data_IF_091815099472
#
_entry.id   IF_091815099472
#
_cell.length_a   1.000
_cell.length_b   1.000
_cell.length_c   1.000
_cell.angle_alpha   90.00
_cell.angle_beta   90.00
_cell.angle_gamma   90.00
#
_symmetry.space_group_name_H-M   'P 1'
#
loop_
_entity.id
_entity.type
_entity.pdbx_description
1 polymer ?
#
# COMPACT_ATOMS: atom_id res chain seq x y z
N UNK A 1 -3.60 -0.48 24.89
CA UNK A 1 -3.15 -1.46 24.18
C UNK A 1 -3.40 -2.41 23.38
N UNK A 2 -4.60 -1.77 22.77
CA UNK A 2 -5.77 -2.26 21.35
C UNK A 2 -4.58 -1.53 20.23
N UNK A 3 -3.82 -0.39 20.02
CA UNK A 3 -3.72 0.22 19.38
C UNK A 3 -2.56 -0.49 18.84
N UNK A 4 -1.25 -1.13 19.12
CA UNK A 4 0.12 -1.53 18.66
C UNK A 4 -0.55 -2.65 17.20
N UNK A 5 -1.18 -3.30 17.29
CA UNK A 5 -1.59 -4.27 15.82
C UNK A 5 -1.75 -3.34 14.60
N UNK A 6 -2.59 -2.21 15.24
CA UNK A 6 -2.89 -0.98 14.59
C UNK A 6 -1.63 -0.70 13.62
N UNK A 7 -0.83 0.10 15.02
CA UNK A 7 0.66 1.08 14.78
C UNK A 7 1.44 -0.09 13.64
N UNK A 8 1.62 -1.13 13.90
CA UNK A 8 2.22 -2.47 13.48
C UNK A 8 1.84 -2.44 11.75
N UNK A 9 1.19 -2.84 11.79
CA UNK A 9 0.44 -2.51 10.04
C UNK A 9 0.24 -0.91 9.62
N UNK A 10 0.02 0.05 10.08
CA UNK A 10 1.01 1.31 9.51
C UNK A 10 1.86 1.02 9.29
N UNK A 11 3.10 0.56 10.19
CA UNK A 11 4.73 0.68 10.16
C UNK A 11 5.13 0.09 8.76
N UNK A 12 4.46 -1.23 8.89
CA UNK A 12 4.63 -2.34 7.33
C UNK A 12 4.64 -1.74 5.56
N UNK A 13 2.84 -1.28 6.45
CA UNK A 13 2.42 0.06 5.12
C UNK A 13 2.99 0.93 4.76
N UNK A 14 3.99 1.68 5.38
CA UNK A 14 4.61 2.79 5.18
C UNK A 14 5.65 1.85 4.00
N UNK A 15 6.68 0.87 4.00
CA UNK A 15 7.07 0.33 3.74
C UNK A 15 6.89 -0.67 2.65
N UNK A 16 5.61 -0.45 2.17
CA UNK A 16 4.98 -1.38 0.98
C UNK A 16 5.57 -0.54 -0.12
N UNK A 17 6.50 -1.61 -0.70
CA UNK A 17 6.98 -0.89 -1.96
C UNK A 17 7.27 -2.41 -3.34
N UNK A 18 6.74 -2.96 -2.99
CA UNK A 18 7.00 -4.44 -3.88
C UNK A 18 6.10 -4.05 -5.16
N UNK A 19 5.12 -3.70 -5.32
CA UNK A 19 4.04 -3.28 -6.34
C UNK A 19 5.09 -2.97 -7.38
N UNK A 20 6.12 -2.08 -6.77
CA UNK A 20 6.44 -1.08 -7.80
C UNK A 20 8.38 -1.71 -8.06
N UNK A 21 8.72 -2.98 -7.42
CA UNK A 21 10.19 -3.47 -8.01
C UNK A 21 10.47 -4.01 -8.85
N UNK A 22 9.51 -4.69 -9.85
CA UNK A 22 9.57 -5.01 -10.83
C UNK A 22 9.65 -3.99 -11.98
N UNK A 23 8.66 -3.36 -12.05
CA UNK A 23 8.69 -2.18 -12.78
C UNK A 23 9.90 -1.36 -12.55
N UNK A 24 10.57 -0.85 -11.39
CA UNK A 24 11.20 -0.35 -11.04
C UNK A 24 12.76 -1.04 -11.62
N UNK A 25 12.80 -1.93 -11.36
CA UNK A 25 14.15 -3.04 -11.66
C UNK A 25 14.26 -3.29 -13.02
N UNK A 26 12.89 -2.96 -13.98
CA UNK A 26 13.18 -3.07 -15.68
C UNK A 26 13.25 -1.63 -15.87
N UNK A 27 13.27 -0.78 -15.42
CA UNK A 27 13.49 0.37 -16.11
C UNK A 27 14.95 1.11 -15.41
N UNK A 28 16.19 0.23 -14.98
CA UNK A 28 17.31 0.79 -14.54
C UNK A 28 17.92 0.68 -15.73
N UNK A 29 18.95 1.32 -15.51
CA UNK A 29 20.23 1.54 -16.73
C UNK A 29 21.02 0.05 -16.27
N UNK A 30 21.22 -0.11 -15.40
CA UNK A 30 21.95 -1.61 -15.05
C UNK A 30 20.82 -2.17 -13.86
N UNK A 31 20.80 -2.98 -14.23
CA UNK A 31 19.86 -3.98 -13.15
C UNK A 31 20.28 -4.53 -12.03
N UNK A 32 21.86 -4.66 -12.58
CA UNK A 32 22.64 -5.35 -10.94
C UNK A 32 22.73 -4.74 -9.95
N UNK A 33 22.66 -3.38 -10.15
CA UNK A 33 22.62 -2.59 -8.94
C UNK A 33 21.13 -2.28 -8.09
N UNK A 34 20.35 -3.22 -8.26
CA UNK A 34 18.73 -2.67 -8.14
C UNK A 34 19.35 -3.20 -6.66
N UNK A 35 19.83 -4.10 -5.95
CA UNK A 35 20.18 -4.48 -4.55
C UNK A 35 20.62 -3.36 -3.96
N UNK A 36 21.58 -3.19 -3.76
CA UNK A 36 22.52 -1.85 -3.72
C UNK A 36 21.44 -0.13 -3.53
N UNK A 37 20.85 0.05 -4.49
CA UNK A 37 19.62 1.03 -4.20
C UNK A 37 18.51 0.49 -3.60
N UNK A 38 17.96 -0.73 -3.43
CA UNK A 38 17.46 -1.06 -2.48
C UNK A 38 17.64 -0.47 -0.78
N UNK A 39 18.97 -0.90 -0.55
CA UNK A 39 19.43 -0.88 0.58
C UNK A 39 19.48 0.05 0.99
N UNK A 40 19.77 1.22 0.43
CA UNK A 40 20.16 2.74 0.27
C UNK A 40 18.91 3.70 0.68
N UNK A 41 17.98 3.38 -0.52
CA UNK A 41 16.59 3.61 -0.42
C UNK A 41 15.73 3.20 0.92
N UNK A 42 15.89 1.97 0.99
CA UNK A 42 15.40 1.54 2.64
C UNK A 42 15.63 2.34 3.45
N UNK A 43 17.12 2.51 4.01
CA UNK A 43 17.86 3.23 4.79
C UNK A 43 17.34 4.39 4.78
N UNK A 44 17.84 4.98 4.16
CA UNK A 44 17.47 6.62 4.00
C UNK A 44 15.73 7.06 3.96
N UNK A 45 14.70 6.30 3.70
CA UNK A 45 13.42 6.00 3.82
C UNK A 45 12.87 6.01 5.29
N UNK A 46 13.72 5.39 6.24
CA UNK A 46 13.94 4.64 7.82
C UNK A 46 14.18 5.63 8.43
N UNK A 47 14.86 5.88 8.14
CA UNK A 47 15.89 7.48 9.19
C UNK A 47 14.89 8.87 8.69
N UNK A 48 14.43 9.17 7.78
CA UNK A 48 13.75 10.13 7.42
C UNK A 48 12.37 9.88 8.10
N UNK A 49 11.88 8.88 8.12
CA UNK A 49 10.32 8.21 9.20
C UNK A 49 10.66 8.86 10.26
N UNK A 50 11.69 8.19 10.85
CA UNK A 50 11.83 7.95 12.39
C UNK A 50 11.94 9.15 12.61
N UNK A 51 12.97 10.13 11.90
CA UNK A 51 13.36 11.77 12.61
C UNK A 51 11.88 12.82 12.28
N UNK A 52 11.48 12.38 11.90
CA UNK A 52 9.95 13.25 11.35
C UNK A 52 9.09 12.90 12.44
N UNK A 53 8.95 11.18 12.54
CA UNK A 53 8.18 10.83 14.31
C UNK A 53 8.76 11.56 14.95
N UNK A 54 10.04 11.19 15.29
CA UNK A 54 10.51 11.60 16.51
C UNK A 54 10.25 13.40 16.81
N UNK A 55 10.70 14.21 15.61
CA UNK A 55 10.31 15.39 15.91
C UNK A 55 8.79 15.75 16.51
N UNK A 56 8.01 15.36 15.83
CA UNK A 56 6.59 15.53 15.55
C UNK A 56 6.02 14.64 17.06
N UNK A 57 6.92 13.69 17.71
CA UNK A 57 6.36 13.48 18.84
C UNK A 57 6.96 14.56 20.06
N UNK A 58 7.97 15.20 19.89
CA UNK A 58 8.75 16.30 20.79
C UNK A 58 7.90 17.10 21.35
N UNK A 59 7.15 17.68 19.68
CA UNK A 59 6.66 18.96 19.91
C UNK A 59 5.40 18.86 19.94
N UNK A 60 4.48 17.79 19.62
CA UNK A 60 2.67 17.93 20.22
C UNK A 60 2.49 17.20 21.31
N UNK A 61 3.63 15.69 21.23
CA UNK A 61 3.47 14.93 22.37
C UNK A 61 2.40 13.88 22.89
N UNK A 62 1.07 14.25 23.48
CA UNK A 62 0.22 12.80 23.77
C UNK A 62 -0.96 13.81 22.87
N UNK A 63 -0.91 15.33 22.02
CA UNK A 63 -2.12 15.71 21.48
C UNK A 63 -1.95 15.69 20.13
N UNK A 64 -0.94 14.91 19.82
CA UNK A 64 -0.35 14.58 18.06
C UNK A 64 -1.41 13.54 17.71
N UNK A 65 -2.18 14.30 16.44
CA UNK A 65 -3.55 13.76 15.82
C UNK A 65 -3.17 12.75 14.63
N UNK A 66 -3.68 11.63 14.29
CA UNK A 66 -3.62 10.52 13.26
C UNK A 66 -2.74 11.18 12.11
N UNK A 67 -3.39 12.50 12.04
CA UNK A 67 -3.00 13.08 11.02
C UNK A 67 -2.40 14.62 11.40
N UNK A 68 -0.52 14.40 11.41
CA UNK A 68 0.19 15.40 11.90
C UNK A 68 -0.44 16.85 11.50
N UNK A 69 -1.01 17.13 9.80
CA UNK A 69 -0.91 18.73 9.71
C UNK A 69 -2.51 19.29 10.89
N UNK A 70 -2.89 18.53 11.05
CA UNK A 70 -4.37 18.84 12.21
C UNK A 70 -3.76 19.75 13.37
N UNK A 71 -2.29 19.31 13.22
CA UNK A 71 -1.80 19.84 14.82
C UNK A 71 -0.96 21.12 14.83
N UNK A 72 -1.14 21.65 13.15
CA UNK A 72 -0.50 22.92 12.83
C UNK A 72 -0.84 24.10 13.14
N UNK A 73 -0.38 24.99 14.38
CA UNK A 73 -1.13 25.98 14.91
C UNK A 73 -1.57 27.25 14.18
N UNK A 74 -0.77 27.33 12.90
CA UNK A 74 -1.13 28.41 12.27
C UNK A 74 -1.83 27.92 10.64
N UNK A 75 -3.12 28.85 11.03
CA UNK A 75 -4.02 28.33 9.61
C UNK A 75 -3.60 28.19 8.50
N UNK A 76 -2.79 29.69 8.11
CA UNK A 76 -2.31 29.88 6.92
C UNK A 76 -1.37 28.27 6.35
N UNK A 77 -0.65 28.15 7.35
CA UNK A 77 1.27 27.05 7.34
C UNK A 77 0.10 25.60 6.80
N UNK A 78 -0.88 25.48 7.64
CA UNK A 78 -2.10 24.06 7.33
C UNK A 78 -2.13 24.61 6.38
N UNK A 79 -2.67 25.54 5.75
CA UNK A 79 -3.37 25.01 4.21
C UNK A 79 -1.91 25.09 3.08
N UNK A 80 -1.55 26.04 3.65
CA UNK A 80 -0.32 25.74 2.59
C UNK A 80 0.19 24.04 2.51
N UNK A 81 0.96 23.38 3.76
CA UNK A 81 1.23 22.10 4.31
C UNK A 81 0.25 21.31 3.35
N UNK A 82 -1.44 21.46 3.63
CA UNK A 82 -1.90 20.32 2.95
C UNK A 82 -2.37 20.27 1.56
N UNK A 83 -2.31 21.46 1.23
CA UNK A 83 -2.28 21.57 -0.59
C UNK A 83 -0.92 20.85 -0.90
N UNK A 84 0.00 20.96 -0.44
CA UNK A 84 1.53 20.51 -0.81
C UNK A 84 1.18 19.16 -0.82
N UNK A 85 0.86 18.39 0.52
CA UNK A 85 0.25 17.43 0.21
C UNK A 85 -0.76 16.58 -0.34
N UNK A 86 -2.16 17.37 -1.03
CA UNK A 86 -2.53 17.18 -2.15
C UNK A 86 -1.55 17.14 -3.33
N UNK A 87 -1.00 17.70 -3.74
CA UNK A 87 -0.37 17.84 -4.96
C UNK A 87 0.15 16.95 -5.07
N UNK A 88 0.90 16.32 -4.06
CA UNK A 88 1.44 15.30 -3.51
C UNK A 88 1.23 13.76 -4.04
N UNK A 89 -0.05 14.09 -3.85
CA UNK A 89 -0.41 12.83 -3.93
C UNK A 89 -1.28 12.32 -5.18
N UNK A 90 -1.58 13.52 -5.63
CA UNK A 90 -2.32 13.55 -7.21
C UNK A 90 -1.27 13.51 -7.98
N UNK A 91 0.16 14.07 -7.85
CA UNK A 91 0.97 13.35 -8.53
C UNK A 91 1.86 11.81 -8.96
N UNK A 92 1.63 11.62 -7.33
CA UNK A 92 2.29 10.02 -7.15
C UNK A 92 0.96 8.85 -7.48
N UNK A 93 -0.43 9.50 -7.68
CA UNK A 93 -1.50 8.49 -7.56
C UNK A 93 -0.94 7.80 -8.93
N UNK A 94 -0.44 8.02 -10.21
CA UNK A 94 -0.81 7.74 -11.48
C UNK A 94 0.48 6.02 -11.10
N UNK A 95 1.59 6.14 -10.32
CA UNK A 95 2.21 5.23 -10.61
C UNK A 95 1.86 4.00 -10.31
N UNK A 96 1.23 3.92 -8.55
CA UNK A 96 0.33 2.69 -7.92
C UNK A 96 -0.63 2.32 -8.82
N UNK A 97 -1.29 2.85 -9.44
CA UNK A 97 -2.26 2.64 -10.62
C UNK A 97 -2.10 2.36 -11.98
N UNK A 98 -0.76 2.66 -12.35
CA UNK A 98 -0.12 1.82 -13.98
C UNK A 98 0.25 0.69 -13.31
N UNK A 99 1.07 0.57 -12.41
CA UNK A 99 1.69 -0.74 -11.47
C UNK A 99 0.40 -2.03 -11.73
N UNK A 100 -0.74 -1.23 -10.98
CA UNK A 100 -2.02 -2.30 -10.66
C UNK A 100 -2.54 -2.58 -11.71
N UNK A 101 -2.61 -1.58 -12.56
CA UNK A 101 -3.41 -2.05 -14.22
C UNK A 101 -2.50 -3.17 -15.00
N UNK A 102 -1.42 -2.80 -14.72
CA UNK A 102 -0.19 -3.36 -15.71
C UNK A 102 -0.07 -5.06 -15.12
N UNK A 103 -0.32 -5.40 -13.54
CA UNK A 103 -0.49 -6.57 -13.49
C UNK A 103 -1.68 -7.15 -13.53
N UNK A 104 -2.43 -6.33 -13.60
CA UNK A 104 -4.32 -6.83 -13.74
C UNK A 104 -3.73 -7.33 -15.47
N UNK A 105 -3.32 -5.87 -15.81
CA UNK A 105 -3.61 -6.45 -17.81
C UNK A 105 -2.78 -7.70 -18.03
N UNK A 106 -1.81 -8.26 -17.13
CA UNK A 106 -0.58 -9.34 -17.46
C UNK A 106 -1.30 -10.58 -16.56
N UNK A 107 -2.02 -10.42 -15.95
CA UNK A 107 -2.67 -11.72 -14.97
C UNK A 107 -3.70 -12.16 -16.16
N UNK A 108 -4.46 -11.34 -16.47
CA UNK A 108 -5.66 -11.54 -16.85
C UNK A 108 -6.27 -11.64 -18.22
N UNK A 109 -5.41 -10.84 -19.23
CA UNK A 109 -5.13 -10.49 -20.78
C UNK A 109 -4.26 -10.69 -21.25
N UNK A 110 -4.44 -11.44 -22.65
CA UNK A 110 -3.61 -12.00 -23.20
C UNK A 110 -2.56 -10.11 -23.65
N UNK A 111 -1.02 -10.63 -23.50
CA UNK A 111 0.02 -9.88 -24.44
C UNK A 111 -0.44 -9.21 -25.55
N UNK A 112 0.55 -7.81 -26.23
CA UNK A 112 0.36 -7.08 -26.91
C UNK A 112 -0.06 -7.99 -28.54
N UNK A 113 -1.14 -7.74 -29.19
CA UNK A 113 -0.92 -8.44 -30.55
C UNK A 113 0.30 -8.11 -31.66
N UNK A 114 0.58 -9.30 -31.86
CA UNK A 114 2.14 -9.12 -32.57
C UNK A 114 1.71 -9.86 -34.13
N UNK A 115 2.32 -9.68 -35.12
CA UNK A 115 1.67 -9.39 -36.70
C UNK A 115 1.72 -10.82 -36.84
N UNK A 116 2.37 -12.47 -36.38
CA UNK A 116 2.02 -13.34 -35.87
C UNK A 116 0.69 -13.81 -35.25
N UNK A 117 0.44 -13.31 -34.65
CA UNK A 117 -0.80 -13.70 -33.67
C UNK A 117 -1.64 -12.10 -33.58
N UNK A 118 -2.73 -12.02 -34.14
CA UNK A 118 -3.55 -10.59 -34.48
C UNK A 118 -4.84 -10.95 -32.85
N UNK A 119 -4.71 -12.26 -31.92
CA UNK A 119 -5.34 -12.27 -30.47
C UNK A 119 -4.44 -12.06 -29.69
N UNK A 120 -3.48 -12.63 -29.75
CA UNK A 120 -2.95 -11.68 -28.35
C UNK A 120 -1.75 -12.63 -28.40
N UNK A 121 -0.70 -12.65 -27.42
CA UNK A 121 0.30 -13.72 -26.87
C UNK A 121 -0.10 -13.75 -25.35
N UNK A 122 -0.41 -15.20 -25.31
CA UNK A 122 -0.40 -15.90 -24.09
C UNK A 122 -1.69 -16.71 -23.94
N UNK A 123 -1.89 -17.58 -22.80
CA UNK A 123 -3.14 -18.63 -22.79
C UNK A 123 -3.94 -17.58 -21.85
N UNK A 124 -4.10 -16.41 -21.91
CA UNK A 124 -4.89 -16.07 -20.72
C UNK A 124 -6.25 -16.12 -21.22
N UNK A 125 -7.34 -16.04 -20.53
CA UNK A 125 -8.78 -16.14 -20.40
C UNK A 125 -9.19 -14.80 -21.51
N UNK A 126 -8.82 -14.12 -21.32
CA UNK A 126 -9.66 -12.60 -21.67
C UNK A 126 -8.79 -12.40 -23.15
N UNK A 127 -9.07 -11.56 -23.56
CA UNK A 127 -8.84 -10.99 -25.09
C UNK A 127 -7.55 -9.72 -24.84
N UNK A 128 -6.88 -9.12 -25.91
CA UNK A 128 -5.67 -8.48 -25.75
C UNK A 128 -6.24 -6.65 -25.34
N UNK A 129 -5.33 -6.45 -24.15
CA UNK A 129 -6.27 -5.17 -23.94
C UNK A 129 -5.65 -3.81 -25.39
N UNK A 130 -5.01 -4.04 -26.04
CA UNK A 130 -4.38 -3.43 -27.08
C UNK A 130 -4.97 -3.80 -28.68
N UNK A 131 -5.37 -2.61 -29.27
CA UNK A 131 -5.67 -2.72 -30.95
C UNK A 131 -4.18 -2.90 -31.83
N UNK A 132 -4.53 -3.30 -32.91
CA UNK A 132 -3.35 -3.51 -33.48
C UNK A 132 -2.67 -1.92 -33.95
N UNK A 133 -3.28 -1.18 -34.50
CA UNK A 133 -3.09 0.59 -34.13
C UNK A 133 -2.46 1.18 -32.75
N UNK A 134 -1.68 0.36 -31.65
CA UNK A 134 -1.21 0.84 -30.83
C UNK A 134 -2.22 1.31 -29.66
N UNK A 135 -3.87 1.75 -29.93
CA UNK A 135 -5.02 1.86 -29.74
C UNK A 135 -5.88 1.04 -27.85
N UNK A 136 -6.26 1.86 -26.83
CA UNK A 136 -6.83 0.96 -26.01
C UNK A 136 -8.03 0.34 -26.48
N UNK A 137 -8.45 -0.74 -26.42
CA UNK A 137 -9.85 -1.29 -26.74
C UNK A 137 -10.56 -0.88 -25.39
N UNK A 138 -11.75 -0.60 -26.14
CA UNK A 138 -12.91 -0.32 -25.13
C UNK A 138 -12.97 -0.90 -23.96
N UNK A 139 -13.27 -1.91 -23.54
CA UNK A 139 -13.22 -2.98 -22.71
C UNK A 139 -11.76 -2.62 -21.59
N UNK A 140 -10.56 -2.55 -22.38
CA UNK A 140 -9.40 -1.95 -21.47
C UNK A 140 -9.38 -0.67 -20.78
N UNK A 141 -10.49 0.13 -21.51
CA UNK A 141 -10.45 2.03 -21.16
C UNK A 141 -11.61 1.79 -19.80
N UNK A 142 -12.73 0.95 -20.13
CA UNK A 142 -13.44 0.20 -18.90
C UNK A 142 -12.87 0.02 -17.68
N UNK A 143 -12.20 -1.30 -17.67
CA UNK A 143 -11.03 -1.56 -16.75
C UNK A 143 -10.42 -0.38 -15.65
N UNK A 144 -9.61 0.37 -16.93
CA UNK A 144 -9.41 1.69 -15.90
C UNK A 144 -10.27 2.39 -15.25
N UNK A 145 -11.37 2.85 -15.78
CA UNK A 145 -12.37 3.54 -14.90
C UNK A 145 -12.75 2.78 -14.17
N UNK A 146 -13.09 1.06 -14.14
CA UNK A 146 -13.77 0.73 -13.38
C UNK A 146 -13.01 0.83 -11.73
N UNK A 147 -11.59 0.61 -11.93
CA UNK A 147 -10.44 0.68 -10.98
C UNK A 147 -10.20 2.22 -9.82
N UNK A 148 -10.40 3.55 -11.01
CA UNK A 148 -10.31 4.50 -10.36
C UNK A 148 -11.78 4.47 -9.76
N UNK A 149 -12.60 4.34 -9.85
CA UNK A 149 -13.87 4.29 -9.23
C UNK A 149 -14.46 3.55 -7.91
N UNK A 150 -13.52 2.65 -8.38
CA UNK A 150 -13.33 1.83 -6.80
C UNK A 150 -12.56 1.82 -5.92
N UNK A 151 -11.80 2.83 -6.50
CA UNK A 151 -10.45 3.41 -5.50
C UNK A 151 -11.11 4.74 -4.95
N UNK A 152 -12.23 5.40 -5.20
CA UNK A 152 -13.01 6.42 -5.02
C UNK A 152 -14.09 5.95 -4.28
N UNK A 153 -14.70 5.21 -4.91
CA UNK A 153 -15.90 4.41 -3.68
C UNK A 153 -15.24 4.20 -2.41
N UNK A 154 -13.96 3.17 -2.06
CA UNK A 154 -13.34 2.74 -1.15
C UNK A 154 -12.92 3.99 0.07
N UNK A 155 -12.48 5.18 -0.84
CA UNK A 155 -12.03 6.80 -0.20
C UNK A 155 -13.27 7.37 0.67
N UNK A 156 -14.66 7.66 -0.34
CA UNK A 156 -15.56 7.82 0.47
C UNK A 156 -16.24 7.12 1.43
N UNK A 157 -16.32 5.74 1.25
CA UNK A 157 -16.85 4.56 2.40
C UNK A 157 -16.40 4.96 4.02
N UNK A 158 -14.54 5.08 3.90
CA UNK A 158 -14.19 4.91 4.94
C UNK A 158 -13.05 6.32 5.42
N UNK A 159 -14.01 6.85 6.66
CA UNK A 159 -13.78 8.28 7.29
C UNK A 159 -12.24 8.17 7.64
N UNK A 160 -12.15 7.10 8.03
CA UNK A 160 -10.97 7.13 9.60
C UNK A 160 -9.27 6.41 8.65
N UNK A 161 -8.71 7.52 7.86
CA UNK A 161 -7.46 6.99 7.57
C UNK A 161 -6.98 5.90 7.91
N UNK A 162 -6.15 6.56 9.30
CA UNK A 162 -5.39 5.45 10.11
C UNK A 162 -5.90 3.93 10.39
N UNK A 163 -6.88 3.59 10.83
CA UNK A 163 -7.36 2.45 10.97
C UNK A 163 -7.26 1.73 9.51
N UNK A 164 -7.88 2.44 8.39
CA UNK A 164 -7.80 1.84 6.93
C UNK A 164 -6.23 1.71 6.30
N UNK A 165 -5.39 2.53 7.31
CA UNK A 165 -3.87 2.17 6.75
C UNK A 165 -3.47 0.68 7.41
N UNK A 166 -3.47 1.11 8.34
CA UNK A 166 -3.67 -0.15 9.32
C UNK A 166 -4.23 -1.48 9.44
N UNK A 167 -5.28 -1.33 8.29
CA UNK A 167 -5.90 -2.93 8.06
C UNK A 167 -5.11 -3.39 6.75
N UNK A 168 -4.88 -2.41 5.89
CA UNK A 168 -4.36 -2.39 4.51
C UNK A 168 -2.91 -3.38 4.67
N UNK A 169 -2.08 -2.54 5.88
CA UNK A 169 -0.71 -3.19 6.43
C UNK A 169 -1.04 -4.17 6.88
N UNK A 170 -1.85 -4.49 7.92
CA UNK A 170 -1.94 -5.50 8.39
C UNK A 170 -2.29 -6.96 7.57
N UNK A 171 -3.11 -6.43 6.59
CA UNK A 171 -3.60 -7.59 5.69
C UNK A 171 -2.94 -7.94 4.37
N UNK A 172 -2.29 -6.97 3.35
CA UNK A 172 -1.38 -7.11 2.44
C UNK A 172 -0.41 -6.66 2.64
N UNK A 173 0.12 -6.23 3.60
CA UNK A 173 1.40 -5.87 3.85
C UNK A 173 1.91 -6.94 4.30
N UNK A 174 1.30 -7.45 5.09
CA UNK A 174 2.15 -8.83 6.11
C UNK A 174 2.05 -9.84 5.04
N UNK A 175 1.13 -10.25 4.43
CA UNK A 175 1.02 -11.31 3.22
C UNK A 175 2.11 -10.74 2.43
N UNK A 176 2.41 -9.81 1.68
CA UNK A 176 3.50 -9.32 0.62
C UNK A 176 4.81 -9.46 1.31
N UNK A 177 5.07 -8.91 2.55
CA UNK A 177 6.46 -8.74 2.94
C UNK A 177 7.13 -10.03 3.81
N UNK A 178 5.79 -10.42 4.37
CA UNK A 178 6.61 -11.70 5.08
C UNK A 178 5.89 -13.32 4.27
N UNK A 179 4.87 -13.02 4.10
CA UNK A 179 4.19 -14.95 3.62
C UNK A 179 4.58 -15.31 2.35
N UNK A 180 4.18 -14.46 1.46
CA UNK A 180 4.50 -14.60 0.21
C UNK A 180 5.47 -15.04 -0.41
N UNK A 181 6.91 -14.27 0.29
CA UNK A 181 8.44 -14.16 -0.01
C UNK A 181 8.81 -15.06 0.14
N UNK A 182 8.66 -15.89 1.55
CA UNK A 182 9.14 -17.32 2.38
C UNK A 182 8.57 -17.95 1.60
N UNK A 183 7.21 -17.94 1.58
CA UNK A 183 6.38 -19.43 1.10
C UNK A 183 7.18 -19.40 -0.73
N UNK A 184 7.26 -18.69 -1.28
CA UNK A 184 7.85 -19.00 -2.75
C UNK A 184 9.74 -19.23 -2.33
N UNK A 185 10.08 -18.66 -2.01
CA UNK A 185 11.64 -19.04 -1.54
C UNK A 185 11.94 -20.32 -1.40
N UNK A 186 11.04 -20.79 -0.14
CA UNK A 186 11.09 -22.22 0.25
C UNK A 186 10.40 -23.12 -1.07
N UNK A 187 9.53 -22.95 -2.02
CA UNK A 187 9.04 -23.86 -2.74
C UNK A 187 10.05 -24.24 -4.09
N UNK A 188 10.47 -22.73 -4.23
CA UNK A 188 10.88 -22.82 -5.42
C UNK A 188 12.84 -23.28 -5.20
N UNK A 189 13.44 -23.39 -3.77
CA UNK A 189 14.60 -23.86 -3.31
C UNK A 189 14.88 -25.09 -2.33
N UNK A 190 13.67 -25.40 -2.13
CA UNK A 190 13.23 -26.56 -1.45
C UNK A 190 14.61 -27.91 -1.00
N UNK A 191 14.56 -28.22 -2.22
CA UNK A 191 15.61 -29.26 -2.56
C UNK A 191 17.74 -28.65 -2.33
N UNK A 192 18.07 -27.96 -2.00
CA UNK A 192 18.84 -26.98 -1.48
C UNK A 192 18.80 -26.58 -0.37
N UNK A 193 17.45 -25.88 0.45
CA UNK A 193 17.81 -25.54 1.59
C UNK A 193 17.99 -26.40 3.02
N UNK A 194 18.93 -25.77 3.51
CA UNK A 194 19.04 -26.21 4.97
C UNK A 194 17.72 -26.32 6.12
N UNK A 195 17.86 -27.38 6.81
CA UNK A 195 16.47 -27.17 7.16
C UNK A 195 16.47 -26.03 8.77
N UNK A 196 17.44 -25.70 9.25
CA UNK A 196 17.48 -24.17 10.04
C UNK A 196 17.43 -22.95 9.20
N UNK A 197 17.25 -23.48 7.51
CA UNK A 197 16.92 -22.12 7.37
C UNK A 197 15.05 -22.03 6.68
N UNK A 198 14.88 -23.36 6.43
CA UNK A 198 13.44 -23.96 6.54
C UNK A 198 12.76 -23.16 7.53
N UNK A 199 13.10 -23.91 8.58
CA UNK A 199 12.54 -23.28 10.12
C UNK A 199 12.62 -22.17 10.46
N UNK A 200 13.80 -21.36 10.35
CA UNK A 200 13.43 -19.85 10.31
C UNK A 200 12.33 -19.20 9.31
N UNK A 201 12.40 -19.96 8.11
CA UNK A 201 11.06 -19.29 6.98
C UNK A 201 9.89 -19.54 7.50
N UNK A 202 9.92 -20.93 8.02
CA UNK A 202 8.35 -21.26 8.38
C UNK A 202 8.26 -20.20 9.86
N UNK A 203 9.40 -20.06 10.72
CA UNK A 203 8.43 -19.26 11.99
C UNK A 203 8.22 -17.63 11.52
N UNK A 204 9.00 -17.30 10.68
CA UNK A 204 8.76 -15.77 10.15
C UNK A 204 7.16 -15.99 9.64
N UNK A 205 7.10 -17.28 9.17
CA UNK A 205 5.50 -16.94 8.26
C UNK A 205 4.28 -17.47 9.21
N UNK A 206 4.64 -17.99 10.45
CA UNK A 206 3.90 -18.21 11.39
C UNK A 206 3.65 -16.63 12.04
N UNK A 207 4.91 -16.05 12.50
CA UNK A 207 4.70 -14.60 13.10
C UNK A 207 3.86 -13.54 12.15
N UNK A 208 4.48 -13.73 11.34
CA UNK A 208 3.44 -13.08 10.00
C UNK A 208 1.90 -12.74 10.19
N UNK A 209 1.51 -14.21 10.17
CA UNK A 209 0.23 -14.31 10.62
C UNK A 209 -0.56 -14.45 11.42
N UNK A 210 0.08 -14.59 12.55
CA UNK A 210 -0.42 -14.53 13.54
C UNK A 210 -0.93 -12.70 14.13
N UNK A 211 0.86 -12.32 13.63
CA UNK A 211 0.76 -10.30 13.83
C UNK A 211 -0.90 -9.94 13.01
N UNK A 212 -0.40 -10.49 11.42
CA UNK A 212 -1.64 -10.02 10.37
C UNK A 212 -3.18 -10.30 11.09
N UNK A 213 -3.47 -11.63 11.14
CA UNK A 213 -4.53 -11.73 12.17
C UNK A 213 -5.19 -11.41 13.24
N UNK A 214 -4.13 -11.11 14.04
CA UNK A 214 -4.42 -10.14 15.83
C UNK A 214 -5.04 -8.40 14.93
N UNK A 215 -4.08 -8.12 13.79
CA UNK A 215 -4.23 -6.64 13.70
C UNK A 215 -5.43 -6.65 12.39
N UNK A 216 -5.63 -7.63 11.77
CA UNK A 216 -6.63 -7.29 10.99
C UNK A 216 -8.11 -7.56 11.98
N UNK A 217 -8.43 -8.36 12.88
CA UNK A 217 -8.99 -8.43 13.70
C UNK A 217 -9.29 -6.96 14.89
N UNK A 218 -8.27 -6.96 15.36
CA UNK A 218 -8.02 -5.26 15.92
C UNK A 218 -8.99 -3.97 15.22
N UNK A 219 -8.09 -3.65 14.10
CA UNK A 219 -8.49 -2.96 12.78
C UNK A 219 -10.16 -3.09 12.87
N UNK A 220 -10.36 -4.16 12.43
CA UNK A 220 -11.90 -4.44 11.92
C UNK A 220 -12.89 -3.60 13.24
N UNK A 221 -12.76 -4.43 14.22
CA UNK A 221 -13.15 -4.44 15.24
C UNK A 221 -13.66 -2.51 15.60
N UNK A 222 -12.26 -2.21 15.66
CA UNK A 222 -12.18 -0.80 15.84
C UNK A 222 -12.85 0.48 14.59
N UNK A 223 -12.67 -0.31 13.57
CA UNK A 223 -13.46 0.21 12.82
C UNK A 223 -15.20 0.11 12.59
N UNK A 224 -15.72 -0.98 12.87
CA UNK A 224 -17.17 -1.47 13.07
C UNK A 224 -17.40 -0.35 14.31
N UNK A 225 -16.48 -0.29 15.44
CA UNK A 225 -17.34 0.09 16.42
C UNK A 225 -16.99 1.73 16.02
N UNK A 226 -16.52 2.50 15.21
CA UNK A 226 -16.43 3.85 14.65
C UNK A 226 -17.52 4.15 13.95
N UNK A 227 -17.72 3.16 13.06
CA UNK A 227 -19.44 3.35 12.33
C UNK A 227 -20.34 3.65 13.42
N UNK A 228 -20.64 2.45 14.21
CA UNK A 228 -21.68 1.99 15.51
C UNK A 228 -22.11 3.59 16.18
N UNK A 229 -20.89 4.58 16.51
CA UNK A 229 -21.16 5.24 17.21
C UNK A 229 -21.51 6.75 16.30
N UNK A 230 -22.57 7.51 16.74
CA UNK A 230 -22.77 8.14 16.21
C UNK A 230 -21.98 9.84 16.52
N UNK A 231 -21.93 10.23 15.12
CA UNK A 231 -20.60 11.29 14.90
C UNK A 231 -20.62 12.47 16.73
N UNK A 232 -19.79 12.22 17.02
CA UNK A 232 -19.73 13.86 18.30
C UNK A 232 -20.17 15.02 17.53
N UNK A 233 -21.23 15.62 17.55
CA UNK A 233 -21.46 16.98 17.47
C UNK A 233 -21.42 17.75 17.99
N UNK A 234 -20.42 18.79 18.22
CA UNK A 234 -19.84 19.52 18.94
C UNK A 234 -20.86 20.21 19.29
N UNK A 235 -21.07 20.26 20.94
CA UNK A 235 -21.80 20.52 21.66
C UNK A 235 -21.63 22.17 21.56
N UNK A 236 -23.03 22.89 21.14
CA UNK A 236 -22.64 24.67 21.04
C UNK A 236 -22.45 25.05 22.25
N UNK A 237 -22.97 24.80 23.20
CA UNK A 237 -22.64 25.26 24.71
C UNK A 237 -21.73 25.18 25.29
N UNK A 238 -20.87 24.00 24.63
CA UNK A 238 -19.20 23.54 25.26
C UNK A 238 -18.46 25.03 25.36
N UNK A 239 -18.92 25.97 24.29
CA UNK A 239 -18.19 27.37 24.46
C UNK A 239 -18.31 28.58 25.31
N UNK A 240 -19.25 28.00 26.31
CA UNK A 240 -19.78 29.50 27.29
C UNK A 240 -19.74 29.09 28.38
N UNK A 241 -18.63 28.23 29.47
CA UNK A 241 -18.09 27.76 30.50
C UNK A 241 -16.66 28.29 30.70
#
# INVERSE_FOLDING_TARGET
MGTFPITLGIVVFSYTSQIFLPTLEGNMQNPDEFEEMLKWSHIAAGLSKALFALIGFLTFGEETQDVITNNLPTRGFRGLVNLTLVTKALLSYPLPYFAAASLIESALFRGRPTEKRPDGEGDQPFPTCWGRDNELRVWAVTLRVLLVLLTMFMAVSIPHFVLLMGLIGNFTGTMLSFVWPCYFHMKLKWHTLDIRHIAWEVFIICCGVLCGVIGIITSFTALVETYHIPLPYPDPNAMQG
#
